data_IF_750246156182
#
_entry.id   IF_750246156182
#
_cell.length_a   1.000
_cell.length_b   1.000
_cell.length_c   1.000
_cell.angle_alpha   90.00
_cell.angle_beta   90.00
_cell.angle_gamma   90.00
#
_symmetry.space_group_name_H-M   'P 1'
#
loop_
_entity.id
_entity.type
_entity.pdbx_description
1 polymer ?
#
# COMPACT_ATOMS: atom_id res chain seq x y z
N UNK A 1 -2.96 11.12 -94.17
CA UNK A 1 -3.20 10.07 -93.52
C UNK A 1 -3.13 10.95 -92.05
N UNK A 2 -4.64 10.92 -91.76
CA UNK A 2 -5.28 11.99 -90.73
C UNK A 2 -6.02 11.12 -89.47
N UNK A 3 -5.72 9.85 -89.52
CA UNK A 3 -6.75 9.22 -88.56
C UNK A 3 -5.44 8.97 -87.41
N UNK A 4 -3.93 8.60 -87.73
CA UNK A 4 -3.27 8.25 -87.29
C UNK A 4 -3.15 9.71 -85.71
N UNK A 5 -3.02 10.35 -86.13
CA UNK A 5 -2.82 11.58 -85.09
C UNK A 5 -4.08 11.55 -83.55
N UNK A 6 -5.40 11.62 -84.30
CA UNK A 6 -6.41 11.51 -83.62
C UNK A 6 -6.29 10.47 -82.92
N UNK A 7 -6.07 9.32 -83.21
CA UNK A 7 -6.08 7.92 -82.27
C UNK A 7 -5.06 7.66 -81.17
N UNK A 8 -3.77 8.90 -81.43
CA UNK A 8 -2.52 8.58 -80.31
C UNK A 8 -3.24 10.22 -79.26
N UNK A 9 -3.94 10.93 -79.63
CA UNK A 9 -4.75 11.93 -79.08
C UNK A 9 -5.91 11.53 -77.91
N UNK A 10 -6.51 10.37 -79.13
CA UNK A 10 -7.59 9.67 -77.94
C UNK A 10 -7.09 8.55 -76.95
N UNK A 11 -5.65 7.91 -77.03
CA UNK A 11 -5.29 7.11 -76.44
C UNK A 11 -4.72 8.08 -75.37
N UNK A 12 -4.02 9.36 -75.69
CA UNK A 12 -3.78 10.39 -74.73
C UNK A 12 -4.20 10.95 -73.51
N UNK A 13 -5.56 11.06 -73.81
CA UNK A 13 -6.99 11.32 -72.92
C UNK A 13 -7.22 10.11 -72.40
N UNK A 14 -7.71 8.92 -73.01
CA UNK A 14 -8.25 7.90 -71.89
C UNK A 14 -6.84 7.54 -71.05
N UNK A 15 -5.85 7.29 -71.22
CA UNK A 15 -4.60 7.58 -69.94
C UNK A 15 -4.60 8.35 -69.25
N UNK A 16 -5.04 9.89 -69.50
CA UNK A 16 -5.41 10.93 -68.50
C UNK A 16 -6.30 11.12 -67.98
N UNK A 17 -7.74 10.46 -68.10
CA UNK A 17 -8.93 10.28 -67.36
C UNK A 17 -8.33 8.64 -66.74
N UNK A 18 -7.89 7.55 -67.08
CA UNK A 18 -7.28 6.78 -66.30
C UNK A 18 -6.74 7.26 -64.78
N UNK A 19 -5.23 7.61 -65.24
CA UNK A 19 -4.45 8.37 -64.13
C UNK A 19 -5.31 9.32 -62.75
N UNK A 20 -6.76 9.94 -63.67
CA UNK A 20 -7.36 10.74 -62.90
C UNK A 20 -8.05 9.83 -62.03
N UNK A 21 -8.60 9.04 -62.01
CA UNK A 21 -9.36 7.86 -61.45
C UNK A 21 -8.42 7.31 -60.48
N UNK A 22 -7.83 6.62 -61.05
CA UNK A 22 -6.58 6.22 -60.30
C UNK A 22 -6.39 6.97 -58.67
N UNK A 23 -6.22 8.07 -59.03
CA UNK A 23 -5.61 9.31 -58.39
C UNK A 23 -6.90 9.95 -57.23
N UNK A 24 -8.36 9.85 -58.00
CA UNK A 24 -9.25 10.19 -57.08
C UNK A 24 -9.24 9.01 -56.24
N UNK A 25 -9.65 7.75 -56.55
CA UNK A 25 -9.66 6.83 -55.59
C UNK A 25 -8.59 6.18 -54.38
N UNK A 26 -7.42 6.70 -54.59
CA UNK A 26 -6.23 6.44 -54.12
C UNK A 26 -6.76 7.97 -53.04
N UNK A 27 -7.10 9.14 -52.78
CA UNK A 27 -7.32 10.00 -52.07
C UNK A 27 -8.56 10.19 -51.32
N UNK A 28 -9.86 9.27 -51.97
CA UNK A 28 -10.78 8.61 -51.39
C UNK A 28 -10.24 7.37 -50.28
N UNK A 29 -9.33 6.72 -50.69
CA UNK A 29 -8.91 6.13 -49.70
C UNK A 29 -7.88 6.37 -48.09
N UNK A 30 -7.23 7.24 -48.60
CA UNK A 30 -6.10 8.14 -47.95
C UNK A 30 -7.07 8.63 -46.92
N UNK A 31 -8.01 9.29 -47.53
CA UNK A 31 -8.96 9.90 -46.11
C UNK A 31 -9.85 9.44 -45.62
N UNK A 32 -10.03 8.11 -45.67
CA UNK A 32 -11.05 7.08 -45.47
C UNK A 32 -10.09 6.54 -44.52
N UNK A 33 -8.64 6.22 -44.73
CA UNK A 33 -7.94 6.09 -43.78
C UNK A 33 -6.97 6.54 -42.38
N UNK A 34 -7.51 8.62 -42.94
CA UNK A 34 -7.50 9.57 -42.12
C UNK A 34 -8.28 9.76 -41.61
N UNK A 35 -9.54 9.58 -41.20
CA UNK A 35 -10.78 9.57 -40.74
C UNK A 35 -10.73 8.10 -39.65
N UNK A 36 -10.30 7.09 -40.61
CA UNK A 36 -10.09 5.71 -39.05
C UNK A 36 -9.10 6.19 -38.29
N UNK A 37 -7.68 6.49 -38.53
CA UNK A 37 -6.84 7.27 -37.31
C UNK A 37 -7.18 8.07 -36.39
N UNK A 38 -7.79 9.19 -36.72
CA UNK A 38 -8.26 10.36 -35.86
C UNK A 38 -9.16 9.87 -35.20
N UNK A 39 -10.21 9.02 -35.62
CA UNK A 39 -11.53 8.28 -34.45
C UNK A 39 -10.16 7.30 -33.60
N UNK A 40 -9.71 6.47 -34.13
CA UNK A 40 -8.76 5.60 -33.08
C UNK A 40 -7.58 6.67 -32.01
N UNK A 41 -7.31 7.69 -32.19
CA UNK A 41 -6.58 8.61 -32.05
C UNK A 41 -7.51 9.53 -30.99
N UNK A 42 -8.58 9.67 -31.26
CA UNK A 42 -9.89 10.35 -30.17
C UNK A 42 -10.27 9.03 -29.11
N UNK A 43 -10.29 8.17 -29.42
CA UNK A 43 -10.74 7.02 -28.60
C UNK A 43 -9.59 6.88 -27.75
N UNK A 44 -8.25 6.69 -27.97
CA UNK A 44 -7.24 6.83 -27.29
C UNK A 44 -7.17 7.76 -26.08
N UNK A 45 -7.07 9.19 -26.38
CA UNK A 45 -7.54 9.84 -25.52
C UNK A 45 -8.12 9.86 -24.61
N UNK A 46 -9.50 9.46 -24.79
CA UNK A 46 -10.43 9.35 -23.93
C UNK A 46 -10.22 8.12 -22.60
N UNK A 47 -9.80 7.11 -23.56
CA UNK A 47 -9.03 5.93 -22.87
C UNK A 47 -8.13 6.52 -21.87
N UNK A 48 -7.13 7.19 -21.99
CA UNK A 48 -5.89 8.11 -21.37
C UNK A 48 -6.44 8.86 -20.38
N UNK A 49 -7.74 10.04 -20.38
CA UNK A 49 -8.20 10.59 -19.95
C UNK A 49 -8.46 9.47 -17.98
N UNK A 50 -9.75 8.74 -18.54
CA UNK A 50 -10.24 7.30 -17.95
C UNK A 50 -8.87 7.07 -16.94
N UNK A 51 -7.76 6.14 -17.65
CA UNK A 51 -6.44 5.85 -16.72
C UNK A 51 -5.96 6.89 -16.01
N UNK A 52 -5.97 8.12 -16.32
CA UNK A 52 -5.45 8.97 -15.72
C UNK A 52 -5.75 9.07 -14.81
N UNK A 53 -7.37 9.37 -14.58
CA UNK A 53 -8.28 8.96 -13.07
C UNK A 53 -8.71 8.45 -12.06
N UNK A 54 -8.27 7.14 -12.96
CA UNK A 54 -7.99 5.86 -11.80
C UNK A 54 -6.75 5.38 -11.40
N UNK A 55 -5.42 6.55 -12.07
CA UNK A 55 -4.31 6.62 -11.21
C UNK A 55 -4.03 7.34 -10.15
N UNK A 56 -4.80 8.39 -10.46
CA UNK A 56 -4.95 9.22 -9.03
C UNK A 56 -5.55 8.82 -8.17
N UNK A 57 -7.06 8.48 -8.50
CA UNK A 57 -7.96 7.62 -7.18
C UNK A 57 -6.97 6.56 -6.57
N UNK A 58 -6.06 5.94 -7.74
CA UNK A 58 -5.38 4.53 -6.97
C UNK A 58 -4.16 4.99 -5.87
N UNK A 59 -3.56 6.00 -6.44
CA UNK A 59 -2.78 6.39 -5.84
C UNK A 59 -2.98 7.54 -4.23
N UNK A 60 -4.27 8.08 -4.43
CA UNK A 60 -5.46 8.38 -2.91
C UNK A 60 -5.06 6.85 -1.84
N UNK A 61 -5.67 5.88 -2.84
CA UNK A 61 -6.06 5.10 -1.80
C UNK A 61 -4.48 4.41 -1.22
N UNK A 62 -3.57 4.34 -2.24
CA UNK A 62 -2.26 3.96 -1.79
C UNK A 62 -2.09 4.67 -0.32
N UNK A 63 -1.92 6.01 -0.27
CA UNK A 63 -1.55 7.23 0.27
C UNK A 63 -2.77 7.22 1.63
N UNK A 64 -3.91 6.98 1.52
CA UNK A 64 -4.69 6.77 2.63
C UNK A 64 -4.66 5.19 3.44
N UNK A 65 -4.07 4.12 3.01
CA UNK A 65 -3.81 3.19 3.48
C UNK A 65 -2.36 2.97 4.16
N UNK A 66 -1.79 3.78 3.65
CA UNK A 66 -0.65 3.76 4.03
C UNK A 66 -0.52 4.75 5.53
N UNK A 67 -0.88 6.01 5.63
CA UNK A 67 -1.79 6.89 6.58
C UNK A 67 -1.99 5.81 7.75
N UNK A 68 -3.26 5.16 7.58
CA UNK A 68 -3.47 3.88 8.33
C UNK A 68 -2.96 3.15 8.91
N UNK A 69 -1.76 2.10 7.78
CA UNK A 69 -0.64 1.83 8.48
C UNK A 69 0.28 2.30 9.36
N UNK A 70 0.64 3.45 8.82
CA UNK A 70 1.63 4.42 10.10
C UNK A 70 0.79 4.68 11.19
N UNK A 71 -0.49 4.72 11.38
CA UNK A 71 -0.85 5.08 12.44
C UNK A 71 -1.50 3.81 13.30
N UNK A 72 -1.70 2.33 13.10
CA UNK A 72 -1.51 1.27 13.53
C UNK A 72 0.09 0.71 13.85
N UNK A 73 0.88 1.34 13.30
CA UNK A 73 2.42 1.20 13.79
C UNK A 73 2.55 2.39 15.32
N UNK A 74 2.45 3.39 15.17
CA UNK A 74 2.42 4.02 15.82
C UNK A 74 1.88 3.65 17.28
N UNK A 75 0.12 3.35 17.25
CA UNK A 75 -0.17 2.27 18.46
C UNK A 75 0.56 1.50 19.19
N UNK A 76 0.70 0.15 18.28
CA UNK A 76 1.77 -0.78 18.39
C UNK A 76 2.41 -0.62 19.28
N UNK A 77 3.68 0.51 19.02
CA UNK A 77 5.24 1.05 19.00
C UNK A 77 4.42 1.69 20.98
N UNK A 78 3.52 2.11 21.04
CA UNK A 78 3.19 2.59 22.52
C UNK A 78 2.98 1.36 23.40
N UNK A 79 1.72 0.76 23.05
CA UNK A 79 1.69 -0.36 23.53
C UNK A 79 2.50 -1.61 23.71
N UNK A 80 3.73 -1.76 23.00
CA UNK A 80 4.76 -2.27 23.44
C UNK A 80 5.53 -1.80 24.54
N UNK A 81 5.48 -0.46 24.35
CA UNK A 81 6.41 0.52 25.61
C UNK A 81 5.26 -0.02 26.71
N UNK A 82 4.23 0.37 26.87
CA UNK A 82 3.50 0.43 28.16
C UNK A 82 3.86 -1.07 28.79
N UNK A 83 3.68 -2.79 27.99
CA UNK A 83 3.88 -4.04 28.23
C UNK A 83 5.33 -3.76 28.61
N UNK A 84 6.22 -3.47 28.16
CA UNK A 84 7.78 -3.38 28.85
C UNK A 84 7.98 -2.79 30.05
N UNK A 85 7.10 -1.53 30.21
CA UNK A 85 6.89 -1.14 31.33
C UNK A 85 6.44 -1.72 32.88
N UNK A 86 5.06 -2.14 32.53
CA UNK A 86 4.77 -3.08 33.41
C UNK A 86 5.24 -4.58 34.12
N UNK A 87 5.57 -5.49 32.81
CA UNK A 87 6.38 -6.40 33.18
C UNK A 87 8.20 -6.31 34.04
N UNK A 88 8.66 -5.04 33.65
CA UNK A 88 9.70 -4.51 34.30
C UNK A 88 9.59 -3.94 35.77
N UNK A 89 7.98 -3.58 36.04
CA UNK A 89 7.65 -3.14 37.17
C UNK A 89 7.44 -4.53 38.03
N UNK A 90 6.60 -5.27 37.22
CA UNK A 90 6.83 -7.45 38.27
C UNK A 90 8.00 -7.79 38.55
N UNK A 91 9.28 -7.30 37.38
CA UNK A 91 10.11 -7.95 37.76
C UNK A 91 10.93 -7.64 39.04
N UNK A 92 10.91 -5.73 39.05
CA UNK A 92 11.14 -5.87 40.35
C UNK A 92 10.95 -5.62 41.96
N UNK A 93 9.21 -5.42 41.48
CA UNK A 93 8.38 -5.78 42.71
C UNK A 93 8.81 -7.49 43.26
N UNK A 94 9.08 -8.13 42.03
CA UNK A 94 9.02 -9.97 42.40
C UNK A 94 10.84 -9.98 43.10
N UNK A 95 11.71 -9.24 42.32
CA UNK A 95 12.95 -9.45 43.20
C UNK A 95 13.17 -8.98 45.04
N UNK A 96 12.34 -7.68 45.36
CA UNK A 96 11.42 -7.19 46.44
C UNK A 96 11.05 -8.51 47.21
N UNK A 97 10.28 -8.98 46.84
CA UNK A 97 9.64 -9.70 47.66
C UNK A 97 10.04 -11.20 48.00
N UNK A 98 11.26 -11.68 46.92
CA UNK A 98 12.39 -12.67 47.08
C UNK A 98 13.41 -11.92 48.16
N UNK A 99 13.48 -10.71 48.26
CA UNK A 99 14.61 -10.17 49.27
C UNK A 99 13.80 -10.40 50.63
N UNK A 100 12.78 -9.98 50.49
CA UNK A 100 12.15 -9.80 51.70
C UNK A 100 11.88 -11.68 52.53
N UNK A 101 11.39 -12.11 51.63
CA UNK A 101 11.17 -13.80 52.10
C UNK A 101 11.99 -14.91 52.33
N UNK A 102 13.45 -14.09 51.89
CA UNK A 102 14.69 -14.73 52.34
C UNK A 102 15.19 -14.30 53.62
N UNK A 103 15.25 -12.81 53.64
CA UNK A 103 15.35 -12.54 55.09
C UNK A 103 14.16 -12.69 56.24
N UNK A 104 13.28 -13.16 56.06
CA UNK A 104 12.50 -13.98 56.93
C UNK A 104 12.58 -15.18 57.33
N UNK A 105 12.94 -15.60 55.88
CA UNK A 105 13.26 -16.82 56.15
C UNK A 105 14.35 -17.27 57.01
N UNK A 106 15.97 -16.78 57.09
CA UNK A 106 16.54 -16.33 57.80
C UNK A 106 16.34 -15.84 59.47
N UNK A 107 15.84 -15.12 59.62
CA UNK A 107 15.19 -15.18 61.09
C UNK A 107 14.39 -16.13 61.31
N UNK A 108 13.67 -16.46 61.20
CA UNK A 108 13.14 -18.02 61.04
C UNK A 108 13.90 -19.28 61.33
N UNK A 109 15.55 -19.54 60.69
CA UNK A 109 16.00 -20.36 60.89
C UNK A 109 17.73 -20.30 61.69
N UNK A 110 17.49 -18.98 61.66
CA UNK A 110 18.85 -17.95 62.78
C UNK A 110 18.16 -17.25 63.46
N UNK A 111 17.43 -17.26 64.41
CA UNK A 111 16.70 -15.64 65.15
C UNK A 111 18.01 -15.88 65.73
N UNK A 112 18.02 -14.04 66.06
CA UNK A 112 19.65 -13.57 66.37
C UNK A 112 19.75 -13.92 67.70
N UNK A 113 21.04 -13.75 68.25
CA UNK A 113 21.49 -14.51 69.28
C UNK A 113 20.98 -13.80 70.60
N UNK A 114 20.52 -14.52 71.34
CA UNK A 114 19.25 -13.65 72.70
C UNK A 114 19.69 -12.30 73.05
N UNK A 115 19.00 -11.81 72.61
CA UNK A 115 18.50 -10.85 73.52
C UNK A 115 16.87 -11.50 74.36
N UNK A 116 16.94 -12.69 74.39
CA UNK A 116 15.85 -13.35 74.77
C UNK A 116 15.85 -13.42 76.41
N UNK A 117 15.36 -12.59 76.87
CA UNK A 117 15.12 -12.78 78.36
C UNK A 117 13.66 -12.37 78.49
N UNK A 118 11.97 -12.09 78.10
CA UNK A 118 11.29 -11.88 78.33
C UNK A 118 10.25 -12.47 77.54
N UNK A 119 9.43 -12.85 77.80
CA UNK A 119 8.59 -13.80 77.08
C UNK A 119 7.29 -12.94 76.38
N UNK A 120 7.39 -11.76 76.39
CA UNK A 120 6.12 -10.55 75.92
C UNK A 120 6.98 -10.15 74.53
N UNK A 121 8.54 -10.20 74.24
CA UNK A 121 9.07 -10.27 73.01
C UNK A 121 8.44 -11.65 71.79
N UNK A 122 8.96 -12.69 72.33
CA UNK A 122 8.34 -13.45 71.68
C UNK A 122 6.89 -13.83 71.01
N UNK A 123 6.05 -13.21 71.78
CA UNK A 123 5.04 -12.95 71.61
C UNK A 123 4.52 -11.70 70.45
N UNK A 124 5.15 -10.79 70.49
CA UNK A 124 5.82 -9.24 69.90
C UNK A 124 6.15 -9.87 67.92
N UNK A 125 7.12 -10.73 68.28
CA UNK A 125 7.35 -11.59 66.56
C UNK A 125 6.24 -12.05 66.17
N UNK A 126 5.59 -12.90 67.21
CA UNK A 126 4.77 -13.87 66.22
C UNK A 126 3.00 -13.15 65.69
N UNK A 127 2.76 -11.95 66.40
CA UNK A 127 2.42 -11.28 66.35
C UNK A 127 2.38 -10.10 64.98
N UNK A 128 3.85 -9.68 64.63
CA UNK A 128 4.30 -9.13 63.95
C UNK A 128 4.03 -10.10 62.39
N UNK A 129 4.94 -11.02 62.86
CA UNK A 129 4.67 -12.26 61.62
C UNK A 129 3.08 -12.76 61.28
N UNK A 130 2.26 -12.87 61.98
CA UNK A 130 0.35 -13.03 61.85
C UNK A 130 0.32 -11.47 60.73
N UNK A 131 0.69 -10.15 61.34
CA UNK A 131 0.21 -9.33 60.47
C UNK A 131 0.88 -9.36 59.13
N UNK A 132 2.04 -9.75 58.46
CA UNK A 132 2.65 -9.88 57.52
C UNK A 132 1.84 -11.07 57.04
N UNK A 133 1.34 -11.85 57.65
CA UNK A 133 1.05 -13.04 56.72
C UNK A 133 -0.44 -12.52 56.28
N UNK A 134 -1.48 -11.77 57.01
CA UNK A 134 -2.70 -10.98 56.62
C UNK A 134 -2.51 -10.15 55.27
N UNK A 135 -1.38 -9.58 55.00
CA UNK A 135 -1.30 -8.89 54.03
C UNK A 135 -1.03 -10.01 52.16
N UNK A 136 -0.43 -10.26 52.68
CA UNK A 136 -0.22 -11.89 51.53
C UNK A 136 -1.64 -12.02 50.56
N UNK A 137 -2.61 -12.40 50.95
CA UNK A 137 -3.56 -12.78 50.38
C UNK A 137 -3.98 -11.19 49.35
N UNK A 138 -3.83 -10.08 50.08
CA UNK A 138 -4.29 -8.71 49.45
C UNK A 138 -3.18 -8.56 48.10
N UNK A 139 -2.00 -8.84 48.27
CA UNK A 139 -0.59 -8.81 47.59
C UNK A 139 -1.00 -10.07 46.11
N UNK A 140 -1.28 -11.46 46.45
CA UNK A 140 -1.86 -12.17 45.65
C UNK A 140 -3.04 -11.50 44.66
N UNK A 141 -3.84 -11.15 45.10
CA UNK A 141 -4.77 -10.56 44.85
C UNK A 141 -4.49 -9.44 43.29
N UNK A 142 -3.61 -8.46 44.16
CA UNK A 142 -3.09 -7.41 43.20
C UNK A 142 -2.33 -7.86 42.04
N UNK A 143 -1.46 -9.08 42.30
CA UNK A 143 -0.81 -10.20 41.11
C UNK A 143 -1.63 -10.49 40.00
N UNK A 144 -2.79 -11.25 40.80
CA UNK A 144 -3.42 -12.00 39.63
C UNK A 144 -4.34 -11.02 38.80
N UNK A 145 -4.89 -9.96 39.37
CA UNK A 145 -5.34 -9.04 38.62
C UNK A 145 -4.14 -8.07 37.55
N UNK A 146 -3.12 -7.76 37.87
CA UNK A 146 -1.94 -7.66 36.73
C UNK A 146 -1.60 -8.39 36.13
N UNK A 147 -1.64 -9.34 36.18
CA UNK A 147 -1.62 -10.40 35.23
C UNK A 147 -2.54 -10.90 34.27
N UNK A 148 -3.83 -11.06 34.49
CA UNK A 148 -4.93 -10.67 33.91
C UNK A 148 -4.97 -9.25 32.97
N UNK A 149 -4.52 -8.31 33.39
CA UNK A 149 -4.08 -7.12 32.81
C UNK A 149 -3.58 -7.26 31.43
N UNK A 150 -2.31 -8.11 31.69
CA UNK A 150 -1.03 -8.61 30.81
C UNK A 150 -1.09 -9.14 29.70
N UNK A 151 -2.36 -10.11 30.70
CA UNK A 151 -2.39 -11.25 29.29
C UNK A 151 -3.47 -10.20 28.05
N UNK A 152 -4.62 -9.67 28.59
CA UNK A 152 -5.64 -8.59 27.98
C UNK A 152 -4.76 -7.72 26.82
N UNK A 153 -3.47 -6.73 27.74
CA UNK A 153 -2.32 -6.12 26.98
C UNK A 153 -1.79 -7.36 25.40
N UNK A 154 -1.27 -8.04 25.98
CA UNK A 154 -0.85 -9.27 24.83
C UNK A 154 -1.69 -9.30 23.78
N UNK A 155 -3.21 -9.55 24.37
CA UNK A 155 -4.08 -10.43 23.14
C UNK A 155 -4.51 -9.18 22.75
N UNK A 156 -4.14 -7.97 23.03
CA UNK A 156 -4.68 -6.31 22.11
C UNK A 156 -3.62 -6.22 21.13
N UNK A 157 -2.27 -6.45 21.41
CA UNK A 157 -1.12 -6.40 20.64
C UNK A 157 -0.90 -7.18 19.71
N UNK A 158 -1.37 -8.39 20.18
CA UNK A 158 -1.41 -9.41 19.11
C UNK A 158 -2.71 -8.98 17.69
N UNK A 159 -3.46 -8.72 18.40
CA UNK A 159 -4.38 -8.41 17.44
C UNK A 159 -4.41 -6.80 16.53
N UNK A 160 -3.90 -6.60 16.84
CA UNK A 160 -3.20 -5.09 16.18
C UNK A 160 -2.19 -5.27 15.45
N UNK A 161 -1.06 -6.76 15.91
CA UNK A 161 0.15 -6.78 14.56
C UNK A 161 -1.09 -7.53 13.66
N UNK A 162 -1.87 -8.16 13.87
CA UNK A 162 -3.08 -9.44 12.35
C UNK A 162 -3.23 -7.87 11.66
N UNK A 163 -4.33 -6.83 12.44
CA UNK A 163 -4.76 -5.67 11.47
C UNK A 163 -3.16 -5.33 10.72
N UNK A 164 -2.08 -4.85 11.38
CA UNK A 164 -1.04 -4.14 10.90
C UNK A 164 -0.65 -5.48 9.53
N UNK A 165 -0.55 -6.43 9.73
CA UNK A 165 0.04 -7.05 8.48
C UNK A 165 -1.47 -6.95 7.55
N UNK A 166 -2.43 -7.16 7.57
CA UNK A 166 -3.72 -6.99 6.98
C UNK A 166 -3.47 -5.81 6.23
N UNK A 167 -3.28 -4.82 6.64
CA UNK A 167 -3.44 -3.21 6.41
C UNK A 167 -2.25 -3.20 5.55
N UNK A 168 -0.58 -3.61 5.47
CA UNK A 168 0.29 -3.46 4.58
C UNK A 168 0.01 -4.29 3.50
N UNK A 169 -0.59 -5.59 3.59
CA UNK A 169 -0.94 -6.72 2.72
C UNK A 169 -1.90 -5.78 1.51
N UNK A 170 -2.81 -5.24 2.04
CA UNK A 170 -3.71 -4.42 1.41
C UNK A 170 -2.97 -2.99 0.64
N UNK A 171 -2.20 -2.56 1.19
CA UNK A 171 -1.20 -1.61 1.17
C UNK A 171 -0.08 -1.85 0.00
N UNK A 172 -0.22 -3.05 -0.43
CA UNK A 172 1.16 -3.61 -1.20
C UNK A 172 0.12 -4.13 -2.48
N UNK A 173 -0.96 -4.71 -2.33
CA UNK A 173 -2.02 -4.58 -3.43
C UNK A 173 -2.11 -3.36 -3.79
N UNK A 174 -2.53 -2.52 -3.52
CA UNK A 174 -3.37 -1.35 -4.26
C UNK A 174 -1.68 -0.56 -4.93
N UNK A 175 -0.49 -0.84 -4.18
CA UNK A 175 0.50 -0.09 -5.15
C UNK A 175 0.79 -0.89 -6.24
N UNK A 176 0.33 -2.36 -6.46
CA UNK A 176 0.84 -3.36 -7.31
C UNK A 176 -0.03 -2.89 -8.72
N UNK A 177 -1.68 -2.42 -8.23
CA UNK A 177 -2.49 -2.35 -8.84
C UNK A 177 -2.22 -0.85 -9.35
N UNK A 178 -2.17 0.07 -8.88
CA UNK A 178 -1.57 1.48 -9.37
C UNK A 178 -0.44 1.36 -10.75
N UNK A 179 0.65 0.31 -10.14
CA UNK A 179 1.76 0.24 -11.08
C UNK A 179 1.38 -0.77 -12.51
N UNK A 180 0.65 -0.66 -12.43
CA UNK A 180 -0.40 -1.71 -13.57
C UNK A 180 -0.81 -0.92 -14.51
N UNK A 181 -1.87 0.26 -13.69
CA UNK A 181 -2.74 1.09 -14.59
C UNK A 181 -1.36 2.31 -15.16
N UNK A 182 -0.22 2.25 -14.54
CA UNK A 182 0.70 3.10 -14.52
C UNK A 182 1.08 2.49 -16.24
N UNK A 183 1.63 1.36 -16.25
CA UNK A 183 1.79 0.77 -17.55
C UNK A 183 0.96 0.56 -18.15
N UNK A 184 -0.25 0.18 -18.35
CA UNK A 184 -1.23 0.49 -18.97
C UNK A 184 -1.24 2.33 -19.82
N UNK A 185 -1.43 2.99 -19.19
CA UNK A 185 -0.87 4.39 -19.41
C UNK A 185 0.23 4.61 -20.67
N UNK A 186 1.55 3.92 -20.27
CA UNK A 186 2.66 4.29 -20.81
C UNK A 186 2.41 3.69 -22.20
N UNK A 187 1.61 2.32 -22.71
CA UNK A 187 1.36 1.46 -23.67
C UNK A 187 0.26 2.47 -24.28
N UNK A 188 -0.57 2.97 -23.68
CA UNK A 188 -1.69 3.72 -24.53
C UNK A 188 -0.77 4.90 -25.39
N UNK A 189 -0.07 5.63 -24.30
CA UNK A 189 0.84 6.86 -25.11
C UNK A 189 1.53 6.65 -26.33
N UNK A 190 2.05 4.88 -26.27
CA UNK A 190 3.10 4.69 -27.40
C UNK A 190 2.30 4.37 -28.52
N UNK A 191 1.39 3.92 -29.04
CA UNK A 191 -0.15 3.48 -29.46
C UNK A 191 -0.13 4.95 -29.79
N UNK A 192 -0.61 5.70 -29.12
CA UNK A 192 -0.94 7.58 -29.57
C UNK A 192 -0.17 7.85 -30.91
N UNK A 193 0.97 7.87 -30.14
CA UNK A 193 2.41 8.72 -30.98
C UNK A 193 2.51 7.74 -31.89
N UNK A 194 2.31 6.48 -32.02
CA UNK A 194 2.70 5.33 -33.56
C UNK A 194 1.21 6.14 -34.41
N UNK A 195 -0.37 6.15 -34.19
CA UNK A 195 -1.12 6.46 -34.72
C UNK A 195 -0.92 8.01 -35.17
N UNK A 196 -0.37 9.10 -34.48
CA UNK A 196 -0.25 10.08 -34.86
C UNK A 196 0.86 10.55 -35.64
N UNK A 197 1.50 9.82 -35.58
CA UNK A 197 2.94 9.40 -36.70
C UNK A 197 2.50 8.83 -38.13
N UNK A 198 1.61 7.79 -38.20
CA UNK A 198 0.65 7.30 -39.10
C UNK A 198 -0.44 8.36 -39.99
N UNK A 199 -0.37 8.88 -39.45
CA UNK A 199 -1.71 10.17 -39.35
C UNK A 199 -0.98 11.14 -40.34
N UNK A 200 0.48 12.04 -39.94
CA UNK A 200 1.10 12.46 -40.25
C UNK A 200 1.63 12.18 -41.79
N UNK A 201 2.03 11.06 -42.03
CA UNK A 201 2.53 10.58 -43.69
C UNK A 201 1.22 9.62 -44.02
N UNK A 202 0.13 9.54 -43.97
CA UNK A 202 -1.01 9.49 -44.58
C UNK A 202 -1.26 11.05 -45.13
N UNK A 203 -1.62 11.75 -44.63
CA UNK A 203 -1.76 13.36 -45.05
C UNK A 203 -0.68 13.97 -45.65
N UNK A 204 0.83 13.51 -45.43
CA UNK A 204 1.54 13.94 -46.63
C UNK A 204 0.96 13.16 -47.86
N UNK A 205 1.32 12.22 -47.69
CA UNK A 205 0.39 11.04 -49.31
C UNK A 205 -0.44 12.02 -49.66
N UNK A 206 -1.25 12.46 -48.96
CA UNK A 206 -2.52 13.26 -49.71
C UNK A 206 -2.58 13.91 -50.02
N UNK A 207 -1.76 15.26 -49.78
CA UNK A 207 -0.81 16.40 -50.03
C UNK A 207 -0.02 16.20 -51.22
N UNK A 208 1.14 15.23 -51.63
CA UNK A 208 1.75 14.93 -52.86
C UNK A 208 1.25 14.66 -54.02
N UNK A 209 -0.26 13.81 -53.58
CA UNK A 209 -0.82 13.55 -54.53
C UNK A 209 -1.64 14.72 -55.33
N UNK A 210 -2.13 15.36 -54.36
CA UNK A 210 -3.05 16.49 -54.72
C UNK A 210 -2.79 17.46 -55.49
N UNK A 211 -0.84 17.71 -55.26
CA UNK A 211 -0.21 18.59 -55.71
C UNK A 211 0.27 17.45 -57.63
N UNK A 212 0.32 16.69 -57.64
CA UNK A 212 1.02 16.09 -58.94
C UNK A 212 -0.66 15.61 -59.60
N UNK A 213 -1.26 16.40 -59.77
CA UNK A 213 -2.51 16.36 -60.61
C UNK A 213 -3.11 17.80 -60.98
N UNK A 214 -2.47 18.83 -60.12
CA UNK A 214 -2.93 20.11 -60.47
C UNK A 214 -2.05 20.53 -61.55
#
# INVERSE_FOLDING_TARGET
MPWLAEAEEDLSRDEAKQRLNETEQQLQSNRAKEHGIAQDLAALAEERARLNSELIEAGKRVQASEAKLSETESKLAELTDQVNVIRNSITERNETIVKMLSAMQRIGRTPPPALVTRRDDALAVVRSAMLLADIFPEIKYQADNLSHELEGMVSLENGIRDQRDAEKGEAEGLASEQARVDRLLEEKKAKAAQGEAELALVKQAASDQAQTVT
#
